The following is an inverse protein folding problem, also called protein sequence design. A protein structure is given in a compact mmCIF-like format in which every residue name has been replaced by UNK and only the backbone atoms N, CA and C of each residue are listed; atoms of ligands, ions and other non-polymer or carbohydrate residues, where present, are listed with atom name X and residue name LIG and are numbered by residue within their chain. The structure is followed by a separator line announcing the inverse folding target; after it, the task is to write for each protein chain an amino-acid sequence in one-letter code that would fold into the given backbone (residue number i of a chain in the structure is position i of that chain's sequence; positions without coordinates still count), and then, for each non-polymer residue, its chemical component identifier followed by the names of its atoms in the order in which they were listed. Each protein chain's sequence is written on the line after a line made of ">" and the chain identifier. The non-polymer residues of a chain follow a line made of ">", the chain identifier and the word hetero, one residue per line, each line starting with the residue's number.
data_IF_222295552708
#
_entry.id   IF_222295552708
#
_cell.length_a   1.000
_cell.length_b   1.000
_cell.length_c   1.000
_cell.angle_alpha   90.00
_cell.angle_beta   90.00
_cell.angle_gamma   90.00
#
_symmetry.space_group_name_H-M   'P 1'
#
loop_
_entity.id
_entity.type
_entity.pdbx_description
1 polymer ?
#
# COMPACT_ATOMS: atom_id res chain seq x y z
N UNK A 1 -9.31 29.21 42.70
CA UNK A 1 -10.10 29.12 40.91
C UNK A 1 -9.44 29.34 40.09
N UNK A 2 -8.17 28.42 39.89
CA UNK A 2 -7.50 28.49 38.80
C UNK A 2 -7.95 27.72 37.68
N UNK A 3 -8.70 27.84 36.62
CA UNK A 3 -8.92 26.77 35.57
C UNK A 3 -7.55 26.48 34.86
N UNK A 4 -7.01 25.10 35.06
CA UNK A 4 -6.09 25.15 34.47
C UNK A 4 -6.47 25.40 32.84
N UNK A 5 -5.81 26.74 32.35
CA UNK A 5 -5.73 26.85 30.83
C UNK A 5 -4.79 25.66 30.68
N UNK A 6 -5.35 24.75 30.30
CA UNK A 6 -4.46 23.97 29.59
C UNK A 6 -3.96 24.51 28.11
N UNK A 7 -2.57 25.28 27.87
CA UNK A 7 -2.87 26.30 26.89
C UNK A 7 -2.07 25.21 25.76
N UNK A 8 -3.11 25.27 24.53
CA UNK A 8 -2.50 24.01 23.36
C UNK A 8 -1.26 24.39 22.59
N UNK A 9 -0.58 25.30 23.39
CA UNK A 9 0.18 26.02 22.53
C UNK A 9 1.63 25.37 21.93
N UNK A 10 1.68 24.97 20.83
CA UNK A 10 2.37 24.30 19.49
C UNK A 10 4.23 23.91 20.51
N UNK A 11 4.36 25.14 21.16
CA UNK A 11 5.64 24.72 21.65
C UNK A 11 5.94 23.35 23.29
N UNK A 12 4.84 23.70 23.77
CA UNK A 12 4.26 22.79 25.09
C UNK A 12 4.09 21.60 24.48
N UNK A 13 3.54 21.56 23.38
CA UNK A 13 2.80 19.99 23.09
C UNK A 13 4.22 19.37 22.72
N UNK A 14 5.35 20.20 21.83
CA UNK A 14 6.23 19.43 21.32
C UNK A 14 7.51 19.40 22.86
N UNK A 15 7.68 20.26 23.60
CA UNK A 15 8.27 20.32 24.72
C UNK A 15 7.98 18.75 25.95
N UNK A 16 6.70 18.50 25.70
CA UNK A 16 6.22 17.38 26.13
C UNK A 16 6.30 16.13 25.70
N UNK A 17 6.26 16.13 24.08
CA UNK A 17 7.20 14.98 23.42
C UNK A 17 8.62 14.63 23.73
N UNK A 18 9.39 16.07 23.78
CA UNK A 18 10.41 15.86 23.96
C UNK A 18 10.88 15.40 25.17
N UNK A 19 10.17 15.52 25.90
CA UNK A 19 10.53 15.15 27.84
C UNK A 19 10.08 13.64 27.51
N UNK A 20 9.86 13.06 26.62
CA UNK A 20 9.55 11.49 26.36
C UNK A 20 7.60 11.26 27.41
N UNK A 21 7.10 12.52 27.36
CA UNK A 21 5.71 12.14 28.26
C UNK A 21 4.91 12.33 27.08
N UNK A 22 3.51 10.90 27.26
CA UNK A 22 2.75 10.56 26.07
C UNK A 22 1.74 11.96 25.91
N UNK A 23 1.19 11.92 25.65
CA UNK A 23 0.24 13.11 24.36
C UNK A 23 -1.44 12.68 24.76
N UNK A 24 -1.71 13.53 25.07
CA UNK A 24 -3.38 13.69 25.22
C UNK A 24 -4.36 13.21 23.53
N UNK A 25 -5.19 12.79 23.41
CA UNK A 25 -6.00 12.95 22.30
C UNK A 25 -6.24 14.00 21.83
N UNK A 26 -6.51 15.07 22.66
CA UNK A 26 -6.94 16.85 22.44
C UNK A 26 -5.10 17.56 21.76
N UNK A 27 -3.86 17.05 22.39
CA UNK A 27 -2.73 17.71 22.26
C UNK A 27 -2.58 17.38 20.43
N UNK A 28 -2.84 15.53 20.54
CA UNK A 28 -2.89 15.01 19.13
C UNK A 28 -3.71 15.53 18.01
N UNK A 29 -5.03 15.32 18.08
CA UNK A 29 -5.80 16.25 17.23
C UNK A 29 -5.42 18.47 17.35
N UNK A 30 -5.28 18.43 17.99
CA UNK A 30 -4.19 19.99 17.98
C UNK A 30 -3.34 20.08 17.20
N UNK A 31 -2.22 19.00 17.29
CA UNK A 31 -0.89 19.09 16.20
C UNK A 31 -1.25 18.35 15.14
N UNK A 32 -2.51 17.85 14.65
CA UNK A 32 -2.79 16.88 13.19
C UNK A 32 -3.50 18.37 12.77
N UNK A 33 -4.73 19.06 13.35
CA UNK A 33 -5.59 19.95 12.59
C UNK A 33 -4.24 21.18 12.23
N UNK A 34 -3.42 21.51 13.24
CA UNK A 34 -2.12 22.06 12.81
C UNK A 34 -1.31 21.97 11.29
N UNK A 35 -1.13 21.00 10.73
CA UNK A 35 -0.67 20.39 9.64
C UNK A 35 -1.23 20.92 8.46
N UNK A 36 -2.85 21.02 8.96
CA UNK A 36 -3.96 21.45 7.84
C UNK A 36 -4.23 22.89 7.49
N UNK A 37 -4.42 23.37 8.64
CA UNK A 37 -4.42 24.74 8.77
C UNK A 37 -3.40 25.79 8.68
N UNK A 38 -2.03 25.29 8.68
CA UNK A 38 -0.90 26.15 8.82
C UNK A 38 -0.60 26.51 9.95
N UNK A 39 -1.17 26.33 11.28
CA UNK A 39 -1.36 27.07 13.00
C UNK A 39 0.11 26.64 13.41
N UNK A 40 0.56 25.08 13.00
CA UNK A 40 1.78 24.45 12.94
C UNK A 40 3.23 24.87 11.80
N UNK A 41 4.00 25.50 12.30
CA UNK A 41 5.13 25.98 11.11
C UNK A 41 5.83 24.73 11.13
N UNK A 42 6.23 24.80 9.79
CA UNK A 42 7.05 23.59 9.26
C UNK A 42 8.16 23.38 10.42
N UNK A 43 8.96 24.22 11.06
CA UNK A 43 10.29 24.31 12.28
C UNK A 43 9.60 23.46 13.27
N UNK A 44 8.08 23.69 13.56
CA UNK A 44 7.33 23.36 14.77
C UNK A 44 7.18 21.31 14.25
N UNK A 45 6.90 21.15 13.10
CA UNK A 45 6.52 20.07 12.76
C UNK A 45 7.80 18.95 12.37
N UNK A 46 8.87 19.50 11.99
CA UNK A 46 10.00 19.03 12.02
C UNK A 46 10.72 18.58 13.48
N UNK A 47 10.81 19.86 14.39
CA UNK A 47 10.75 19.11 16.09
C UNK A 47 10.13 18.19 16.45
N UNK A 48 8.33 18.41 16.26
CA UNK A 48 7.67 17.71 16.65
C UNK A 48 7.95 15.68 15.99
N UNK A 49 8.24 16.21 15.02
CA UNK A 49 8.83 14.40 14.02
C UNK A 49 9.84 13.62 14.55
N UNK A 50 10.70 14.67 15.21
CA UNK A 50 11.93 14.49 15.45
C UNK A 50 11.79 14.20 16.99
N UNK A 51 11.06 14.71 17.74
CA UNK A 51 10.88 14.25 18.90
C UNK A 51 9.91 12.89 19.37
N UNK A 52 8.79 12.82 18.15
CA UNK A 52 8.24 11.40 18.09
C UNK A 52 9.62 10.14 17.38
N UNK A 53 10.35 10.66 17.10
CA UNK A 53 11.67 9.49 15.98
C UNK A 53 12.45 9.05 17.34
N UNK A 54 12.91 9.98 18.08
CA UNK A 54 13.70 10.05 19.45
C UNK A 54 13.17 9.18 20.29
N UNK A 55 11.94 9.34 20.91
CA UNK A 55 11.29 9.31 21.86
C UNK A 55 10.01 8.23 21.88
N UNK A 56 9.42 7.91 20.49
CA UNK A 56 8.41 6.87 20.42
C UNK A 56 7.26 7.78 20.54
N UNK A 57 5.93 6.81 20.46
CA UNK A 57 4.96 7.02 21.07
C UNK A 57 4.18 5.72 21.23
N UNK A 58 3.12 6.02 22.32
CA UNK A 58 2.75 4.57 23.17
C UNK A 58 1.47 4.18 21.77
N UNK A 59 1.18 2.91 22.17
CA UNK A 59 -0.08 2.44 21.40
C UNK A 59 -1.17 2.81 20.47
N UNK A 60 -1.32 4.10 22.10
CA UNK A 60 -2.93 4.82 22.23
C UNK A 60 -2.31 6.07 21.78
N UNK A 61 -1.20 6.75 21.56
CA UNK A 61 -0.63 7.86 21.15
C UNK A 61 -1.23 7.71 19.41
N UNK A 62 -0.51 6.47 18.87
CA UNK A 62 -0.28 6.05 17.27
C UNK A 62 -2.23 5.94 16.75
N UNK A 63 -2.85 5.06 18.18
CA UNK A 63 -4.28 5.28 17.25
C UNK A 63 -4.59 6.40 17.32
N UNK A 64 -4.36 7.35 18.43
CA UNK A 64 -4.80 8.53 18.36
C UNK A 64 -4.53 9.69 16.74
N UNK A 65 -2.88 9.84 17.09
CA UNK A 65 -2.68 10.06 15.13
C UNK A 65 -3.10 9.56 14.18
N UNK A 66 -3.48 8.10 14.17
CA UNK A 66 -4.24 7.30 12.73
C UNK A 66 -5.12 8.27 12.63
N UNK A 67 -6.07 7.94 13.82
CA UNK A 67 -7.52 8.63 13.61
C UNK A 67 -7.85 9.81 13.70
N UNK A 68 -6.84 10.87 13.73
CA UNK A 68 -6.54 12.45 13.40
C UNK A 68 -6.21 12.27 11.96
N UNK A 69 -5.60 11.98 11.83
CA UNK A 69 -4.80 12.03 10.26
C UNK A 69 -5.97 11.53 8.89
N UNK A 70 -6.40 10.10 9.61
CA UNK A 70 -7.86 9.87 8.81
C UNK A 70 -8.38 10.81 8.32
N UNK A 71 -9.35 11.49 10.00
CA UNK A 71 -10.26 12.76 9.94
C UNK A 71 -9.95 14.13 9.30
N UNK A 72 -8.37 14.51 9.05
CA UNK A 72 -8.53 15.60 8.05
C UNK A 72 -8.52 15.56 7.06
N UNK A 73 -9.18 15.22 6.59
CA UNK A 73 -9.64 14.88 5.41
C UNK A 73 -11.33 14.26 5.14
N UNK A 74 -11.27 14.04 3.89
CA UNK A 74 -12.57 12.88 3.16
C UNK A 74 -12.27 11.63 3.44
N UNK A 75 -13.07 11.33 3.95
CA UNK A 75 -13.29 9.71 4.13
C UNK A 75 -14.68 8.99 3.56
N UNK A 76 -14.05 7.42 2.72
CA UNK A 76 -15.10 6.83 1.53
C UNK A 76 -16.42 6.62 2.69
N UNK A 77 -17.14 6.69 2.30
CA UNK A 77 -18.28 5.98 2.19
C UNK A 77 -18.77 5.42 1.35
N UNK A 78 -18.85 3.61 1.26
CA UNK A 78 -19.43 3.09 0.04
C UNK A 78 -21.16 2.44 0.43
N UNK A 79 -21.06 2.53 1.91
CA UNK A 79 -22.98 1.69 2.04
C UNK A 79 -24.07 2.26 1.09
N UNK A 80 -23.81 3.16 0.34
CA UNK A 80 -24.81 3.99 -0.20
C UNK A 80 -24.88 3.11 -1.76
N UNK A 81 -23.59 2.53 -2.10
CA UNK A 81 -23.21 2.44 -3.51
C UNK A 81 -22.56 0.67 -3.61
N UNK A 82 -22.36 -0.05 -2.66
CA UNK A 82 -21.89 -1.58 -2.22
C UNK A 82 -22.23 -1.69 -0.85
N UNK A 83 -22.42 -3.17 -0.63
CA UNK A 83 -21.99 -3.60 0.70
C UNK A 83 -20.78 -3.61 1.58
N UNK A 84 -20.76 -2.63 2.11
CA UNK A 84 -19.51 -1.53 2.69
C UNK A 84 -18.71 -3.65 3.70
N UNK A 85 -19.55 -4.35 3.84
CA UNK A 85 -18.45 -5.23 4.80
C UNK A 85 -17.65 -6.16 3.42
N UNK A 86 -18.13 -5.94 2.93
CA UNK A 86 -17.43 -6.53 1.01
C UNK A 86 -16.15 -5.66 0.81
N UNK A 87 -15.85 -4.53 1.57
CA UNK A 87 -14.97 -3.54 1.08
C UNK A 87 -13.26 -3.88 1.08
N UNK A 88 -12.56 -4.23 0.67
CA UNK A 88 -11.09 -4.66 1.06
C UNK A 88 -10.09 -4.57 0.50
N UNK A 89 -8.75 -4.45 0.82
CA UNK A 89 -7.66 -3.99 0.65
C UNK A 89 -6.34 -4.41 1.00
N UNK A 90 -5.60 -4.47 -0.15
CA UNK A 90 -4.36 -4.99 1.02
C UNK A 90 -3.35 -3.70 0.33
N UNK A 91 -2.19 -3.32 1.71
CA UNK A 91 -1.05 -2.85 1.34
C UNK A 91 0.39 -3.85 1.55
N UNK A 92 1.04 -3.26 0.56
CA UNK A 92 2.85 -3.69 0.84
C UNK A 92 3.41 -2.62 1.75
N UNK A 93 4.63 -3.35 1.82
CA UNK A 93 5.76 -2.54 2.30
C UNK A 93 6.58 -1.79 1.41
N UNK A 94 6.33 -2.33 0.28
CA UNK A 94 7.29 -2.38 -0.75
C UNK A 94 8.39 -3.64 -0.88
N UNK A 95 9.15 -3.71 -2.16
CA UNK A 95 9.79 -4.43 -2.88
C UNK A 95 10.48 -4.55 -4.71
N UNK A 96 10.61 -4.99 -4.45
CA UNK A 96 11.67 -5.14 -6.06
C UNK A 96 11.21 -6.36 -6.92
N UNK A 97 10.43 -6.15 -7.81
CA UNK A 97 9.24 -6.43 -8.40
C UNK A 97 8.20 -7.17 -7.82
N UNK A 98 7.69 -6.29 -6.65
CA UNK A 98 6.04 -6.71 -6.24
C UNK A 98 5.22 -6.17 -6.94
N UNK A 99 4.57 -6.98 -7.67
CA UNK A 99 3.35 -6.83 -8.11
C UNK A 99 1.97 -7.80 -7.72
N UNK A 100 2.10 -8.27 -6.65
CA UNK A 100 1.05 -8.77 -5.79
C UNK A 100 0.07 -7.79 -6.12
N UNK A 101 -0.51 -6.58 -5.92
CA UNK A 101 -1.70 -5.88 -5.71
C UNK A 101 -2.11 -5.50 -7.18
N UNK A 102 -1.46 -5.90 -8.41
CA UNK A 102 -1.86 -5.26 -9.44
C UNK A 102 -2.76 -7.04 -9.51
N UNK A 103 -2.25 -8.36 -9.59
CA UNK A 103 -2.74 -9.58 -9.80
C UNK A 103 -4.24 -9.95 -8.44
N UNK A 104 -3.56 -9.39 -7.35
CA UNK A 104 -4.56 -9.58 -6.38
C UNK A 104 -6.16 -9.13 -6.20
N UNK A 105 -5.92 -7.17 -6.75
CA UNK A 105 -7.72 -6.55 -7.01
C UNK A 105 -8.33 -7.42 -8.03
N UNK A 106 -8.28 -7.49 -9.47
CA UNK A 106 -8.91 -8.47 -10.16
C UNK A 106 -9.27 -9.70 -9.21
N UNK A 107 -8.70 -10.66 -8.63
CA UNK A 107 -9.04 -11.74 -8.05
C UNK A 107 -9.80 -11.43 -7.20
N UNK A 108 -9.85 -10.40 -6.11
CA UNK A 108 -10.98 -10.32 -5.15
C UNK A 108 -11.97 -9.73 -5.54
N UNK A 109 -11.88 -9.05 -6.81
CA UNK A 109 -13.40 -8.75 -7.34
C UNK A 109 -13.52 -9.57 -8.29
N UNK A 110 -13.47 -10.56 -8.77
CA UNK A 110 -13.77 -11.63 -9.05
C UNK A 110 -14.45 -12.62 -8.05
N UNK A 111 -13.71 -12.85 -7.05
CA UNK A 111 -14.75 -13.29 -6.01
C UNK A 111 -15.67 -12.96 -5.46
N UNK A 112 -16.27 -11.15 -5.60
CA UNK A 112 -17.27 -10.78 -5.40
C UNK A 112 -16.74 -9.81 -4.41
N UNK A 113 -15.41 -9.63 -4.03
CA UNK A 113 -15.14 -8.41 -3.07
C UNK A 113 -14.90 -6.68 -3.88
N UNK A 114 -14.83 -6.04 -3.17
CA UNK A 114 -14.57 -4.45 -3.58
C UNK A 114 -13.52 -4.01 -2.87
N UNK A 115 -12.42 -3.68 -4.24
CA UNK A 115 -11.06 -3.12 -4.15
C UNK A 115 -11.07 -1.65 -4.32
N UNK A 116 -11.38 -0.48 -3.34
CA UNK A 116 -11.07 0.65 -3.47
C UNK A 116 -9.09 0.79 -3.52
N UNK A 117 -8.48 0.13 -4.29
CA UNK A 117 -6.80 0.26 -3.65
C UNK A 117 -6.27 1.63 -4.16
N UNK A 118 -6.15 2.33 -3.05
CA UNK A 118 -5.26 3.89 -3.27
C UNK A 118 -3.60 3.37 -2.85
N UNK A 119 -2.80 3.55 -3.92
CA UNK A 119 -1.33 3.10 -4.14
C UNK A 119 -0.89 4.34 -4.03
N UNK A 120 0.72 4.12 -4.00
CA UNK A 120 1.56 4.96 -4.09
C UNK A 120 2.47 4.47 -5.42
N UNK A 121 3.43 5.57 -5.38
CA UNK A 121 4.90 5.13 -6.56
C UNK A 121 5.70 5.15 -5.89
N UNK A 122 7.26 4.52 -6.33
CA UNK A 122 7.78 4.35 -6.13
C UNK A 122 8.70 4.72 -4.87
N UNK A 123 9.46 4.37 -4.53
CA UNK A 123 10.43 4.93 -3.04
C UNK A 123 11.78 4.16 -3.14
N UNK A 124 13.09 4.75 -3.07
CA UNK A 124 14.45 4.34 -3.05
C UNK A 124 14.57 3.60 -4.01
N UNK A 125 14.78 2.31 -3.93
CA UNK A 125 14.71 1.49 -4.56
C UNK A 125 13.99 0.29 -5.27
N UNK A 126 13.12 0.71 -5.04
CA UNK A 126 11.31 0.00 -4.92
C UNK A 126 10.54 0.86 -6.41
N UNK A 127 9.97 -0.02 -7.18
CA UNK A 127 8.97 0.30 -8.27
C UNK A 127 7.59 0.74 -7.43
N UNK A 128 6.73 1.21 -7.60
CA UNK A 128 5.70 1.24 -7.38
C UNK A 128 4.51 1.32 -8.08
N UNK A 129 3.33 0.72 -7.32
CA UNK A 129 2.48 0.22 -8.10
C UNK A 129 1.67 0.92 -9.43
N UNK A 130 1.88 2.81 -8.84
CA UNK A 130 1.19 3.56 -9.97
C UNK A 130 1.85 3.59 -11.07
N UNK A 131 3.46 3.76 -10.88
CA UNK A 131 4.45 3.39 -12.37
C UNK A 131 4.21 2.44 -12.96
N UNK A 132 4.05 1.18 -12.31
CA UNK A 132 3.83 0.10 -13.72
C UNK A 132 2.77 0.27 -14.36
N UNK A 133 1.39 0.35 -13.49
CA UNK A 133 -0.28 1.41 -14.39
C UNK A 133 0.45 2.18 -15.81
N UNK A 134 1.43 3.38 -14.75
CA UNK A 134 1.70 4.70 -15.91
C UNK A 134 2.28 3.86 -17.25
N UNK A 135 2.85 2.81 -17.33
CA UNK A 135 3.49 2.09 -18.40
C UNK A 135 2.08 1.80 -19.19
N UNK A 136 1.29 1.84 -18.83
CA UNK A 136 -0.34 1.41 -19.47
C UNK A 136 -0.72 2.33 -20.46
N UNK A 137 -0.96 2.24 -21.52
CA UNK A 137 -1.38 3.72 -22.62
C UNK A 137 -2.49 4.23 -22.19
N UNK A 138 -2.62 5.81 -21.81
CA UNK A 138 -4.22 5.93 -21.52
C UNK A 138 -4.72 5.66 -19.92
N UNK A 139 -3.76 5.29 -19.33
CA UNK A 139 -4.35 4.28 -17.63
C UNK A 139 -4.47 5.98 -16.50
N UNK A 140 -5.34 6.41 -16.62
CA UNK A 140 -5.70 7.66 -15.57
C UNK A 140 -5.30 7.09 -14.21
N UNK A 141 -4.16 6.86 -13.54
CA UNK A 141 -3.79 6.25 -12.12
C UNK A 141 -4.54 8.28 -10.97
N UNK A 142 -5.27 8.68 -11.81
CA UNK A 142 -5.52 10.41 -10.97
C UNK A 142 -6.80 10.49 -11.25
N UNK A 143 -8.15 9.64 -11.27
CA UNK A 143 -9.18 10.19 -11.73
C UNK A 143 -9.99 10.80 -10.67
N UNK A 144 -11.04 11.44 -11.05
CA UNK A 144 -11.72 12.24 -9.92
C UNK A 144 -12.50 11.09 -8.78
N UNK A 145 -13.01 11.37 -8.05
CA UNK A 145 -13.48 10.49 -6.64
C UNK A 145 -14.72 9.94 -7.27
N UNK A 146 -15.41 10.34 -8.14
CA UNK A 146 -16.97 10.76 -8.80
C UNK A 146 -16.79 8.82 -9.74
N UNK A 147 -15.90 9.24 -10.79
CA UNK A 147 -15.33 7.90 -11.54
C UNK A 147 -14.82 6.63 -10.63
N UNK A 148 -13.46 7.28 -9.77
CA UNK A 148 -13.10 5.89 -8.99
C UNK A 148 -14.43 5.53 -8.23
N UNK A 149 -15.03 5.91 -7.58
CA UNK A 149 -16.39 5.30 -6.74
C UNK A 149 -17.00 4.03 -8.00
N UNK A 150 -17.12 4.92 -9.28
CA UNK A 150 -18.23 4.30 -10.11
C UNK A 150 -17.51 2.95 -10.63
N UNK A 151 -16.23 3.03 -10.40
CA UNK A 151 -15.56 1.92 -11.19
C UNK A 151 -15.57 0.93 -10.12
N UNK A 152 -14.97 1.06 -8.92
CA UNK A 152 -14.90 0.29 -7.78
C UNK A 152 -16.87 -0.26 -8.05
N UNK A 153 -17.42 0.16 -8.51
CA UNK A 153 -18.94 -0.21 -8.06
C UNK A 153 -19.30 -1.15 -9.11
N UNK A 154 -19.02 -0.66 -10.37
CA UNK A 154 -19.04 -1.22 -11.38
C UNK A 154 -18.39 -2.98 -11.91
N UNK A 155 -16.95 -2.57 -11.36
CA UNK A 155 -15.99 -3.66 -11.97
C UNK A 155 -15.73 -4.60 -10.65
N UNK A 156 -15.82 -4.04 -9.54
CA UNK A 156 -15.26 -4.62 -8.61
C UNK A 156 -13.98 -4.13 -7.89
N UNK A 157 -13.18 -3.41 -8.98
CA UNK A 157 -12.02 -2.80 -8.11
C UNK A 157 -11.50 -1.74 -8.98
N UNK A 158 -10.74 -0.74 -8.51
CA UNK A 158 -9.96 0.01 -8.78
C UNK A 158 -8.54 0.46 -8.48
N UNK A 159 -7.39 0.35 -9.39
CA UNK A 159 -6.14 0.78 -8.67
C UNK A 159 -5.28 2.10 -9.13
N UNK A 160 -5.68 3.19 -7.83
CA UNK A 160 -5.88 5.06 -8.27
C UNK A 160 -4.41 5.46 -7.50
N UNK A 161 -4.21 6.53 -7.85
CA UNK A 161 -3.07 7.40 -6.41
C UNK A 161 -4.08 7.93 -5.42
N UNK A 162 -3.19 8.21 -4.69
CA UNK A 162 -4.18 9.01 -3.59
C UNK A 162 -4.17 10.50 -4.11
N UNK A 163 -5.60 10.66 -3.88
CA UNK A 163 -6.58 12.17 -4.00
C UNK A 163 -5.96 13.21 -3.40
N UNK A 164 -6.19 14.55 -3.50
CA UNK A 164 -5.25 15.29 -2.68
C UNK A 164 -6.18 15.71 -0.91
N UNK A 165 -7.52 15.17 -1.11
CA UNK A 165 -7.94 15.70 0.13
C UNK A 165 -7.44 14.24 1.10
N UNK A 166 -7.43 13.11 0.71
CA UNK A 166 -7.85 11.42 1.58
C UNK A 166 -6.21 11.76 2.23
N UNK A 167 -6.54 12.00 3.64
CA UNK A 167 -5.52 11.99 4.95
C UNK A 167 -5.11 13.09 4.37
N UNK A 168 -4.70 14.26 4.06
CA UNK A 168 -4.01 15.72 4.20
C UNK A 168 -3.06 15.66 4.65
N UNK A 169 -3.05 15.77 5.67
CA UNK A 169 -2.28 15.74 7.12
C UNK A 169 -1.00 14.76 7.07
N UNK A 170 -1.41 13.53 6.61
CA UNK A 170 -0.20 12.80 6.48
C UNK A 170 0.69 13.21 5.04
N UNK A 171 0.24 13.64 4.25
CA UNK A 171 1.01 14.60 2.81
C UNK A 171 1.68 15.35 3.34
N UNK A 172 1.12 16.68 4.07
CA UNK A 172 2.53 17.64 4.27
C UNK A 172 3.39 16.69 5.94
N UNK A 173 2.92 16.24 6.76
CA UNK A 173 3.80 15.58 8.21
C UNK A 173 5.31 14.46 6.92
N UNK A 174 4.60 14.05 6.11
CA UNK A 174 5.45 13.06 5.32
C UNK A 174 6.08 14.14 4.19
N UNK A 175 6.12 15.11 3.97
CA UNK A 175 6.85 15.92 3.11
C UNK A 175 7.85 16.52 4.23
N UNK A 176 7.67 17.07 5.38
CA UNK A 176 8.65 17.39 6.07
C UNK A 176 9.78 16.36 6.51
N UNK A 177 8.90 14.77 7.34
CA UNK A 177 9.93 13.90 7.89
C UNK A 177 11.13 13.42 6.60
N UNK A 178 10.36 13.31 5.43
CA UNK A 178 11.29 13.07 4.37
C UNK A 178 12.83 14.15 4.72
N UNK A 179 12.49 15.48 4.42
CA UNK A 179 14.01 17.09 4.76
C UNK A 179 14.68 16.49 6.16
N UNK A 180 14.19 16.23 7.04
CA UNK A 180 14.73 16.03 8.86
C UNK A 180 14.90 15.01 8.86
N UNK A 181 14.89 13.82 8.04
CA UNK A 181 15.21 11.94 8.47
C UNK A 181 14.71 11.37 9.68
N UNK A 182 13.48 11.41 9.13
CA UNK A 182 12.69 10.93 10.13
C UNK A 182 11.75 9.34 9.79
N UNK A 183 11.71 9.26 8.90
CA UNK A 183 10.55 8.54 7.60
C UNK A 183 10.93 7.38 8.55
N UNK A 184 11.75 6.59 9.15
CA UNK A 184 11.77 5.14 9.79
C UNK A 184 11.59 5.20 11.09
N UNK A 185 10.66 6.43 11.29
CA UNK A 185 10.00 6.21 12.41
C UNK A 185 8.83 5.67 12.89
N UNK A 186 8.72 4.28 13.40
CA UNK A 186 7.96 3.09 13.38
C UNK A 186 6.24 3.90 13.69
N UNK A 187 6.16 4.56 14.96
CA UNK A 187 4.31 5.12 15.39
C UNK A 187 4.36 6.05 13.74
N UNK A 188 5.29 6.81 13.06
CA UNK A 188 5.07 7.79 12.28
C UNK A 188 4.29 7.05 10.60
N UNK A 189 5.16 5.84 10.71
CA UNK A 189 5.04 4.83 9.28
C UNK A 189 4.18 4.22 9.28
N UNK A 190 3.39 3.60 10.57
CA UNK A 190 1.99 3.20 10.94
C UNK A 190 1.12 4.34 10.88
N UNK A 191 0.79 5.49 11.84
CA UNK A 191 -0.02 6.26 11.39
C UNK A 191 0.11 6.72 9.69
N UNK A 192 1.01 7.07 9.25
CA UNK A 192 0.70 7.10 7.46
C UNK A 192 0.48 6.47 6.92
N UNK A 193 0.45 4.56 6.94
CA UNK A 193 0.06 3.91 6.18
C UNK A 193 -1.56 3.35 6.23
N UNK A 194 -2.27 3.45 8.00
CA UNK A 194 -3.83 3.08 8.29
C UNK A 194 -4.25 4.28 8.15
N UNK A 195 -3.78 6.00 8.54
CA UNK A 195 -4.76 6.70 7.75
C UNK A 195 -4.95 6.52 6.51
N UNK A 196 -4.44 6.74 5.46
CA UNK A 196 -5.18 6.59 4.37
C UNK A 196 -5.66 5.08 3.81
N UNK A 197 -5.46 3.85 4.45
CA UNK A 197 -6.69 2.68 4.61
C UNK A 197 -7.42 2.94 5.46
N UNK A 198 -8.02 3.75 6.18
CA UNK A 198 -9.21 3.76 6.80
C UNK A 198 -9.93 4.63 6.45
N UNK A 199 -9.63 5.72 5.80
CA UNK A 199 -10.09 7.11 5.20
C UNK A 199 -10.48 6.68 3.66
N UNK A 200 -10.14 5.33 3.25
CA UNK A 200 -10.79 4.46 2.04
C UNK A 200 -11.61 3.88 2.10
N UNK A 201 -12.32 3.72 3.57
CA UNK A 201 -13.80 3.02 4.01
C UNK A 201 -13.55 1.67 4.53
N UNK A 202 -12.49 1.30 4.60
CA UNK A 202 -12.26 -0.62 4.61
C UNK A 202 -12.82 -1.25 5.43
N UNK A 203 -13.23 -2.39 5.48
CA UNK A 203 -13.91 -2.72 6.45
C UNK A 203 -12.92 -4.27 6.98
N UNK A 204 -11.84 -4.61 5.57
CA UNK A 204 -10.58 -5.59 6.08
C UNK A 204 -9.92 -5.19 5.20
N UNK A 205 -8.65 -4.87 5.65
CA UNK A 205 -6.74 -4.75 5.44
C UNK A 205 -5.59 -5.91 5.40
N UNK A 206 -5.37 -6.46 4.43
CA UNK A 206 -3.95 -7.28 4.88
C UNK A 206 -2.96 -6.88 4.67
N UNK A 207 -1.98 -6.65 5.26
CA UNK A 207 -0.71 -6.57 5.16
C UNK A 207 0.57 -7.29 4.79
N UNK A 208 1.21 -6.64 3.53
CA UNK A 208 2.59 -7.26 3.01
C UNK A 208 3.40 -7.05 3.41
N UNK A 209 3.87 -7.88 4.35
CA UNK A 209 5.38 -6.70 5.24
C UNK A 209 6.71 -7.39 4.67
N UNK A 210 7.04 -6.97 3.31
CA UNK A 210 8.38 -7.13 2.87
C UNK A 210 9.41 -7.46 3.59
N UNK A 211 10.01 -8.43 3.89
CA UNK A 211 11.34 -8.43 4.74
C UNK A 211 12.83 -8.96 3.42
N UNK A 212 13.62 -8.59 3.64
CA UNK A 212 15.26 -8.77 3.05
C UNK A 212 15.72 -7.77 2.12
N UNK A 213 16.67 -8.31 1.95
CA UNK A 213 17.41 -7.20 0.87
C UNK A 213 17.01 -6.22 -0.06
N UNK A 214 15.82 -6.83 -0.49
CA UNK A 214 14.94 -6.08 -1.48
C UNK A 214 14.04 -5.17 -0.90
N UNK A 215 14.01 -5.08 -0.28
CA UNK A 215 12.48 -4.37 0.97
C UNK A 215 13.53 -3.54 1.53
N UNK A 216 12.67 -2.16 2.44
CA UNK A 216 12.85 -1.57 3.52
C UNK A 216 13.27 -2.73 5.26
N UNK A 217 12.23 -3.50 5.48
CA UNK A 217 12.55 -4.17 6.30
C UNK A 217 13.72 -5.29 6.18
N UNK A 218 15.28 -4.98 6.15
CA UNK A 218 16.14 -5.79 6.33
C UNK A 218 16.33 -7.02 6.96
N UNK A 219 15.69 -7.28 7.99
CA UNK A 219 15.66 -7.67 9.13
C UNK A 219 14.57 -8.45 9.45
N UNK A 220 13.69 -10.06 9.91
CA UNK A 220 12.53 -10.29 10.51
C UNK A 220 11.88 -9.54 11.49
N UNK A 221 13.13 -9.27 12.67
CA UNK A 221 12.44 -8.12 13.92
C UNK A 221 11.60 -6.96 13.44
N UNK A 222 12.50 -6.52 12.66
CA UNK A 222 12.01 -4.92 12.31
C UNK A 222 10.99 -5.15 11.40
N UNK A 223 10.46 -6.34 10.86
CA UNK A 223 8.91 -6.58 9.85
C UNK A 223 8.36 -6.87 10.99
N UNK A 224 8.51 -7.86 11.75
CA UNK A 224 7.75 -8.48 12.90
C UNK A 224 6.78 -6.79 14.11
N UNK A 225 7.84 -6.00 14.29
CA UNK A 225 7.92 -4.48 14.93
C UNK A 225 6.54 -3.72 14.22
N UNK A 226 7.17 -3.70 12.62
CA UNK A 226 6.18 -3.04 12.19
C UNK A 226 4.97 -3.86 12.38
N UNK A 227 4.71 -5.16 11.79
CA UNK A 227 3.39 -5.77 11.41
C UNK A 227 3.06 -5.65 12.93
N UNK A 228 3.34 -5.88 14.62
CA UNK A 228 2.45 -5.56 15.47
C UNK A 228 2.35 -4.49 15.70
N UNK A 229 2.77 -3.34 15.40
CA UNK A 229 2.37 -1.98 15.26
C UNK A 229 1.32 -1.43 14.62
N UNK A 230 1.13 -2.21 13.18
CA UNK A 230 0.29 -2.18 12.44
C UNK A 230 -1.34 -2.82 12.47
N UNK A 231 -1.10 -3.92 13.01
CA UNK A 231 -2.39 -4.46 13.22
C UNK A 231 -2.98 -4.08 14.52
N UNK A 232 -1.65 -3.84 15.71
CA UNK A 232 -2.78 -3.17 16.41
C UNK A 232 -3.38 -1.98 16.38
N UNK A 233 -2.72 -0.76 15.83
CA UNK A 233 -2.92 0.21 15.75
C UNK A 233 -4.23 0.08 14.80
N UNK A 234 -4.38 -0.69 13.88
CA UNK A 234 -5.83 -0.94 12.62
C UNK A 234 -6.97 -1.48 13.79
N UNK A 235 -6.70 -2.09 14.51
CA UNK A 235 -7.47 -3.45 15.41
C UNK A 235 -8.04 -1.51 16.52
N UNK A 236 -7.37 -0.74 17.14
CA UNK A 236 -7.17 0.09 18.15
C UNK A 236 -8.54 1.23 16.86
N UNK A 237 -8.36 1.45 16.13
CA UNK A 237 -9.21 2.32 15.03
C UNK A 237 -10.27 1.42 14.52
N UNK A 238 -10.57 0.22 14.67
CA UNK A 238 -12.03 -0.40 14.40
C UNK A 238 -11.89 -1.00 13.11
N UNK A 239 -10.33 -1.05 12.47
CA UNK A 239 -10.25 -1.81 11.42
C UNK A 239 -9.81 -3.39 11.22
N UNK A 240 -10.36 -4.82 10.73
CA UNK A 240 -9.78 -5.46 10.92
C UNK A 240 -8.55 -5.91 9.82
N UNK A 241 -7.40 -5.95 10.54
CA UNK A 241 -6.58 -6.38 9.93
C UNK A 241 -5.32 -7.39 10.16
N UNK A 242 -4.93 -8.01 9.35
CA UNK A 242 -3.81 -8.92 9.50
C UNK A 242 -2.43 -8.87 8.67
N UNK A 243 -1.74 -9.18 9.44
CA UNK A 243 -0.20 -8.74 8.14
C UNK A 243 0.41 -10.52 8.00
N UNK A 244 1.13 -10.39 7.16
CA UNK A 244 1.92 -11.43 6.15
C UNK A 244 3.28 -11.12 6.32
N UNK A 245 4.41 -11.65 7.01
CA UNK A 245 5.61 -11.40 7.09
C UNK A 245 6.02 -12.12 5.09
N UNK A 246 6.59 -11.73 4.10
CA UNK A 246 7.12 -12.17 2.86
C UNK A 246 8.63 -12.21 2.45
N UNK A 247 9.09 -12.96 2.02
CA UNK A 247 10.54 -12.70 1.58
C UNK A 247 10.90 -12.17 0.54
N UNK A 248 11.79 -11.17 0.15
CA UNK A 248 11.99 -10.27 -0.42
C UNK A 248 14.04 -10.24 -0.66
N UNK A 249 14.40 -10.75 -0.56
CA UNK A 249 15.30 -11.37 -0.53
C UNK A 249 16.35 -11.88 -1.73
N UNK A 250 14.99 -11.97 -3.11
CA UNK A 250 14.98 -11.69 -4.31
C UNK A 250 13.67 -11.11 -5.10
N UNK A 251 14.15 -10.86 -6.46
CA UNK A 251 12.87 -10.28 -7.20
C UNK A 251 11.74 -10.99 -6.94
N UNK A 252 10.62 -10.78 -6.53
CA UNK A 252 9.27 -11.16 -6.38
C UNK A 252 8.70 -11.65 -8.62
N UNK A 253 8.84 -12.69 -8.61
CA UNK A 253 8.22 -12.99 -9.89
C UNK A 253 9.58 -13.17 -9.96
N UNK A 254 9.35 -13.28 -12.11
CA UNK A 254 10.51 -13.65 -12.94
C UNK A 254 10.90 -12.40 -13.62
N UNK A 255 10.29 -11.32 -13.75
CA UNK A 255 10.40 -9.79 -14.30
C UNK A 255 10.54 -8.55 -12.91
N UNK A 256 11.19 -7.81 -13.40
CA UNK A 256 11.45 -6.49 -12.35
C UNK A 256 11.81 -5.61 -13.71
N UNK A 257 10.99 -4.26 -13.33
CA UNK A 257 10.54 -3.06 -14.15
C UNK A 257 9.10 -3.15 -14.68
N UNK A 258 8.80 -2.14 -14.81
CA UNK A 258 7.17 -1.13 -14.88
C UNK A 258 6.51 -2.08 -15.77
N UNK A 259 6.95 -2.25 -17.26
CA UNK A 259 6.04 -2.69 -18.47
C UNK A 259 6.36 -4.69 -18.04
N UNK A 260 7.07 -4.55 -17.69
CA UNK A 260 7.62 -6.39 -18.04
C UNK A 260 6.96 -6.98 -16.23
N UNK A 261 6.43 -5.90 -15.10
CA UNK A 261 5.71 -6.75 -14.57
C UNK A 261 3.81 -6.71 -14.68
N UNK A 262 3.86 -5.59 -15.63
CA UNK A 262 2.20 -5.69 -16.00
C UNK A 262 2.01 -6.87 -16.93
N UNK A 263 3.33 -7.17 -17.38
CA UNK A 263 2.91 -8.18 -18.70
C UNK A 263 3.06 -9.55 -18.26
N UNK A 264 4.02 -9.46 -16.73
CA UNK A 264 3.97 -11.42 -16.20
C UNK A 264 2.22 -11.08 -15.80
N UNK A 265 1.97 -9.75 -15.09
CA UNK A 265 0.63 -10.07 -14.13
C UNK A 265 -0.74 -10.51 -15.13
N UNK A 266 -0.71 -10.44 -16.26
CA UNK A 266 -1.71 -10.61 -17.56
C UNK A 266 -1.28 -11.52 -17.74
N UNK A 267 0.16 -12.27 -18.19
CA UNK A 267 0.05 -13.75 -18.35
C UNK A 267 -0.63 -14.49 -17.20
N UNK A 268 -0.32 -14.68 -15.81
CA UNK A 268 -0.54 -14.76 -14.83
C UNK A 268 -2.44 -14.95 -14.72
N UNK A 269 -2.87 -13.72 -14.61
CA UNK A 269 -4.63 -13.98 -14.91
C UNK A 269 -4.76 -14.84 -15.83
N UNK A 270 -4.46 -14.60 -16.92
CA UNK A 270 -4.98 -15.86 -18.58
C UNK A 270 -4.94 -16.95 -18.08
N UNK A 271 -3.66 -17.22 -16.87
CA UNK A 271 -3.43 -18.99 -16.81
C UNK A 271 -2.15 -19.20 -17.69
N UNK A 272 -1.42 -18.31 -17.94
CA UNK A 272 -0.67 -18.70 -19.28
C UNK A 272 0.70 -19.38 -18.66
N UNK A 273 1.01 -18.10 -17.37
CA UNK A 273 2.33 -18.56 -16.81
C UNK A 273 2.04 -17.98 -15.10
N UNK A 274 2.49 -18.58 -14.19
CA UNK A 274 2.34 -18.38 -12.98
C UNK A 274 4.11 -18.33 -12.32
N UNK A 275 4.87 -17.57 -11.73
CA UNK A 275 5.73 -18.14 -10.84
C UNK A 275 5.32 -18.45 -9.67
N UNK A 276 5.53 -19.63 -9.31
CA UNK A 276 5.42 -20.10 -7.91
C UNK A 276 5.62 -19.49 -6.40
N UNK A 277 6.01 -18.42 -6.58
CA UNK A 277 6.53 -17.78 -5.65
C UNK A 277 5.21 -16.56 -5.17
N UNK A 278 4.80 -15.98 -6.60
CA UNK A 278 4.48 -14.47 -7.03
C UNK A 278 2.78 -15.62 -6.39
N UNK A 279 2.27 -16.55 -6.97
CA UNK A 279 1.28 -17.01 -6.67
C UNK A 279 1.02 -17.77 -5.27
N UNK A 280 2.21 -18.35 -4.81
CA UNK A 280 1.96 -18.76 -3.19
C UNK A 280 1.90 -17.33 -2.47
N UNK A 281 2.30 -16.20 -2.22
CA UNK A 281 2.46 -15.15 -2.14
C UNK A 281 0.95 -14.53 -2.22
N UNK A 282 0.66 -14.46 -3.56
CA UNK A 282 -0.91 -13.48 -3.82
C UNK A 282 -1.65 -14.46 -3.41
N UNK A 283 -2.12 -15.89 -3.22
CA UNK A 283 -2.88 -16.59 -2.77
C UNK A 283 -3.12 -16.35 -1.13
N UNK A 284 -1.95 -16.61 -0.50
CA UNK A 284 -2.12 -16.41 0.80
C UNK A 284 -3.01 -15.07 1.63
N UNK A 285 -1.98 -13.51 0.71
CA UNK A 285 -2.95 -12.23 0.86
C UNK A 285 -4.10 -12.35 0.84
N UNK A 286 -5.00 -13.20 -0.70
CA UNK A 286 -6.47 -13.57 -1.14
C UNK A 286 -6.95 -14.14 0.13
N UNK A 287 -6.37 -15.38 0.54
CA UNK A 287 -6.96 -16.08 1.32
C UNK A 287 -7.18 -15.88 2.34
N UNK A 288 -5.97 -14.56 3.48
CA UNK A 288 -6.60 -14.35 4.27
C UNK A 288 -7.78 -13.31 4.53
N UNK A 289 -8.35 -12.80 3.08
CA UNK A 289 -9.72 -11.85 3.09
C UNK A 289 -10.96 -12.95 2.70
N UNK A 290 -10.36 -13.89 1.96
CA UNK A 290 -11.91 -13.80 2.04
C UNK A 290 -12.34 -15.32 3.09
N UNK A 291 -10.91 -15.72 3.84
CA UNK A 291 -11.12 -16.30 5.31
C UNK A 291 -12.03 -15.28 6.40
N UNK A 292 -11.43 -14.04 6.41
CA UNK A 292 -12.14 -13.30 7.16
C UNK A 292 -13.33 -12.57 6.80
N UNK A 293 -13.71 -12.19 5.73
CA UNK A 293 -15.11 -11.76 5.22
C UNK A 293 -16.32 -12.51 5.14
N UNK A 294 -15.73 -13.87 4.07
CA UNK A 294 -17.21 -14.61 4.18
C UNK A 294 -17.06 -15.77 4.70
N UNK A 295 -16.13 -15.95 6.24
CA UNK A 295 -15.93 -16.87 6.58
C UNK A 295 -15.91 -18.26 6.73
N UNK A 296 -15.44 -18.57 5.41
CA UNK A 296 -15.12 -19.82 4.71
C UNK A 296 -13.68 -20.70 5.36
N UNK A 297 -13.69 -21.52 4.65
CA UNK A 297 -12.01 -22.69 4.87
C UNK A 297 -11.39 -21.65 4.31
N UNK A 298 -9.96 -22.08 4.25
CA UNK A 298 -8.57 -21.69 3.78
C UNK A 298 -8.72 -22.64 2.35
N UNK A 299 -9.41 -23.69 2.74
CA UNK A 299 -9.28 -24.33 1.25
C UNK A 299 -10.21 -23.90 0.48
N UNK A 300 -11.74 -23.63 1.03
CA UNK A 300 -12.95 -22.77 -0.03
C UNK A 300 -12.19 -21.69 -0.44
N UNK A 301 -11.43 -20.63 0.18
CA UNK A 301 -10.46 -20.09 0.16
C UNK A 301 -9.64 -20.05 -1.47
N UNK A 302 -9.32 -20.93 -1.71
CA UNK A 302 -8.19 -21.20 -2.43
C UNK A 302 -9.18 -21.69 -3.93
N UNK A 303 -9.62 -22.85 -3.54
CA UNK A 303 -11.00 -23.13 -4.36
C UNK A 303 -11.36 -22.13 -5.05
N UNK A 304 -11.81 -20.74 -4.56
CA UNK A 304 -12.09 -19.65 -5.13
C UNK A 304 -11.49 -18.69 -5.75
N UNK A 305 -10.29 -19.26 -5.55
CA UNK A 305 -9.41 -17.81 -6.22
C UNK A 305 -8.74 -18.59 -7.54
N UNK A 306 -8.33 -20.04 -7.41
CA UNK A 306 -8.11 -21.20 -8.47
C UNK A 306 -9.53 -20.87 -9.62
N UNK A 307 -10.60 -21.13 -8.86
CA UNK A 307 -11.95 -20.90 -9.99
C UNK A 307 -11.96 -19.70 -11.36
N UNK A 308 -12.15 -18.22 -9.95
CA UNK A 308 -12.15 -17.70 -10.79
C UNK A 308 -10.68 -17.02 -11.78
N UNK A 309 -9.52 -17.43 -11.50
CA UNK A 309 -8.70 -17.25 -12.58
C UNK A 309 -8.91 -18.69 -13.61
N UNK A 310 -9.01 -19.75 -13.26
CA UNK A 310 -9.18 -20.74 -14.57
C UNK A 310 -10.15 -20.97 -15.25
N UNK A 311 -11.40 -19.74 -14.89
CA UNK A 311 -12.59 -19.67 -16.06
C UNK A 311 -12.47 -18.00 -16.53
N UNK A 312 -11.11 -17.56 -16.55
CA UNK A 312 -10.78 -16.37 -17.09
C UNK A 312 -11.48 -15.21 -16.24
N UNK A 313 -12.32 -15.32 -15.50
CA UNK A 313 -13.12 -14.36 -14.86
C UNK A 313 -12.12 -12.97 -13.88
N UNK A 314 -10.75 -13.35 -13.51
CA UNK A 314 -9.72 -12.36 -12.58
C UNK A 314 -9.35 -11.41 -14.19
N UNK A 315 -8.82 -12.13 -14.92
CA UNK A 315 -8.32 -11.32 -16.39
C UNK A 315 -9.47 -10.23 -17.03
N UNK A 316 -10.10 -10.82 -17.26
CA UNK A 316 -11.49 -9.64 -17.17
C UNK A 316 -11.72 -8.70 -16.57
N UNK A 317 -11.79 -8.76 -15.14
CA UNK A 317 -11.89 -7.53 -13.52
C UNK A 317 -10.61 -6.73 -14.19
N UNK A 318 -9.04 -6.93 -14.69
CA UNK A 318 -8.43 -6.48 -15.22
C UNK A 318 -8.39 -5.73 -15.72
N UNK A 319 -9.29 -6.44 -17.53
CA UNK A 319 -9.06 -5.78 -18.31
C UNK A 319 -10.44 -4.84 -17.84
N UNK A 320 -11.74 -4.64 -17.93
CA UNK A 320 -12.57 -3.87 -17.49
C UNK A 320 -12.01 -2.81 -16.52
N UNK A 321 -11.26 -3.34 -15.20
CA UNK A 321 -10.36 -1.91 -14.47
C UNK A 321 -9.47 -1.17 -15.71
N UNK A 322 -8.61 -1.75 -16.17
CA UNK A 322 -8.04 -0.79 -16.94
C UNK A 322 -8.70 0.13 -18.14
N UNK A 323 -9.39 -0.52 -18.95
CA UNK A 323 -10.89 0.22 -19.70
C UNK A 323 -12.02 1.27 -19.15
N UNK A 324 -11.79 0.99 -17.90
CA UNK A 324 -12.50 2.12 -17.04
C UNK A 324 -11.61 3.26 -16.77
N UNK A 325 -10.53 2.86 -16.69
CA UNK A 325 -9.96 3.71 -16.13
C UNK A 325 -8.75 4.67 -17.48
N UNK A 326 -9.68 4.34 -18.71
CA UNK A 326 -9.08 5.06 -19.34
C UNK A 326 -7.95 4.65 -20.49
N UNK A 327 -7.52 2.79 -20.03
CA UNK A 327 -6.78 2.59 -20.82
C UNK A 327 -7.47 1.39 -22.03
N UNK A 328 -6.34 -0.03 -22.80
CA UNK A 328 -6.82 0.14 -23.69
C UNK A 328 -7.96 -1.22 -23.55
N UNK A 329 -9.08 -1.19 -24.03
CA UNK A 329 -10.15 -2.08 -23.97
C UNK A 329 -9.87 -3.58 -24.22
N UNK A 330 -8.84 -3.53 -24.95
CA UNK A 330 -8.27 -5.39 -25.11
C UNK A 330 -6.92 -5.30 -24.74
N UNK A 331 -6.54 -5.06 -23.28
CA UNK A 331 -5.32 -5.17 -23.09
C UNK A 331 -4.43 -6.20 -22.84
N UNK A 332 -5.51 -7.55 -22.57
CA UNK A 332 -5.21 -8.91 -22.65
C UNK A 332 -4.96 -9.68 -23.93
N UNK A 333 -5.32 -9.25 -24.76
CA UNK A 333 -4.60 -9.73 -26.68
C UNK A 333 -3.68 -8.63 -27.27
N UNK A 334 -3.55 -7.55 -26.47
CA UNK A 334 -3.25 -6.54 -27.48
C UNK A 334 -1.72 -6.37 -26.79
N UNK A 335 -1.55 -6.88 -25.39
CA UNK A 335 -0.35 -5.88 -24.27
C UNK A 335 1.24 -6.21 -25.08
N UNK A 336 1.00 -7.58 -25.31
CA UNK A 336 2.38 -7.49 -26.47
C UNK A 336 3.02 -6.88 -27.11
N UNK A 337 1.89 -6.16 -27.88
CA UNK A 337 2.15 -4.81 -28.83
C UNK A 337 2.41 -3.63 -28.40
N UNK A 338 1.12 -3.25 -27.22
CA UNK A 338 1.44 -1.93 -26.56
C UNK A 338 1.94 -1.15 -25.92
N UNK A 339 2.98 -2.45 -25.07
CA UNK A 339 3.74 -2.60 -23.95
C UNK A 339 5.18 -2.91 -24.36
N UNK A 340 5.52 -3.26 -25.04
CA UNK A 340 6.83 -3.93 -26.05
C UNK A 340 7.51 -3.25 -26.53
N UNK A 341 8.29 -1.92 -26.51
CA UNK A 341 9.36 -1.08 -27.29
C UNK A 341 10.78 -1.19 -26.91
N UNK A 342 11.30 -1.94 -26.68
CA UNK A 342 12.48 -2.00 -26.10
C UNK A 342 14.05 -2.02 -27.35
N UNK A 343 14.49 -1.20 -27.43
CA UNK A 343 15.33 -0.83 -28.54
C UNK A 343 16.45 -1.88 -28.46
N UNK A 344 17.22 -2.33 -27.12
CA UNK A 344 17.95 -2.87 -26.84
C UNK A 344 17.02 -3.95 -26.00
N UNK A 345 18.34 -5.31 -26.29
CA UNK A 345 17.56 -6.65 -25.72
C UNK A 345 19.75 -7.53 -25.56
N UNK A 346 19.83 -7.60 -24.32
CA UNK A 346 20.97 -7.98 -23.94
C UNK A 346 21.06 -9.60 -22.69
N UNK A 347 21.52 -10.55 -23.39
CA UNK A 347 21.66 -11.66 -22.46
C UNK A 347 22.64 -11.71 -21.91
N UNK A 348 22.49 -12.11 -20.25
CA UNK A 348 23.92 -12.21 -19.96
C UNK A 348 23.56 -13.28 -19.08
N UNK A 349 24.69 -14.46 -19.15
CA UNK A 349 24.84 -16.07 -18.88
C UNK A 349 25.58 -15.76 -17.56
N UNK A 350 25.66 -16.94 -16.75
CA UNK A 350 26.45 -17.55 -15.56
C UNK A 350 27.61 -17.67 -16.48
N UNK A 351 28.74 -17.15 -15.76
CA UNK A 351 30.50 -17.64 -16.22
C UNK A 351 30.61 -18.94 -16.00
N UNK A 352 29.98 -19.92 -15.07
CA UNK A 352 30.21 -21.25 -14.41
C UNK A 352 28.97 -21.88 -14.37
N UNK A 353 28.64 -23.29 -14.55
CA UNK A 353 27.64 -23.96 -13.91
C UNK A 353 27.62 -23.80 -12.52
N UNK A 354 26.41 -23.61 -11.58
CA UNK A 354 26.62 -23.55 -9.90
C UNK A 354 24.68 -23.56 -9.71
N UNK A 355 24.95 -22.87 -8.18
CA UNK A 355 23.94 -22.59 -7.78
C UNK A 355 24.24 -21.15 -7.63
N UNK A 356 22.90 -20.23 -7.62
CA UNK A 356 22.81 -18.70 -6.60
C UNK A 356 22.58 -18.99 -5.25
N UNK A 357 23.56 -18.24 -4.39
CA UNK A 357 23.59 -18.33 -3.68
C UNK A 357 22.91 -17.62 -2.85
N UNK A 358 22.92 -16.04 -3.37
CA UNK A 358 22.61 -14.65 -3.23
C UNK A 358 22.37 -13.92 -4.30
N UNK A 359 21.36 -13.02 -4.10
CA UNK A 359 20.89 -11.92 -5.07
C UNK A 359 20.72 -10.80 -4.25
N UNK A 360 21.80 -9.78 -4.91
CA UNK A 360 21.53 -8.12 -4.46
C UNK A 360 20.41 -7.71 -5.14
N UNK A 361 19.35 -8.02 -4.53
CA UNK A 361 17.87 -7.48 -5.09
C UNK A 361 17.79 -6.10 -4.90
N UNK A 362 18.29 -5.30 -3.90
CA UNK A 362 18.00 -3.97 -3.60
C UNK A 362 19.06 -3.37 -4.75
N UNK A 363 20.32 -3.48 -5.48
CA UNK A 363 21.44 -3.17 -6.03
C UNK A 363 20.41 -3.52 -7.63
N UNK A 364 19.89 -4.50 -7.69
CA UNK A 364 18.99 -4.40 -8.86
C UNK A 364 18.01 -3.28 -9.27
N UNK A 365 17.34 -3.35 -8.04
CA UNK A 365 16.54 -2.18 -8.02
C UNK A 365 16.84 -0.99 -7.99
N UNK A 366 18.30 -0.57 -7.91
CA UNK A 366 18.50 0.43 -8.22
C UNK A 366 19.17 0.29 -9.31
N UNK A 367 19.85 -0.44 -10.34
CA UNK A 367 19.91 -0.30 -11.58
C UNK A 367 18.83 0.18 -12.69
N UNK A 368 17.79 -0.54 -12.16
CA UNK A 368 16.42 -0.12 -12.89
C UNK A 368 15.88 0.92 -12.66
N UNK A 369 16.60 2.06 -11.98
CA UNK A 369 16.12 3.36 -11.73
C UNK A 369 17.08 3.73 -12.86
N UNK A 370 18.00 3.79 -12.76
CA UNK A 370 19.74 3.90 -13.53
C UNK A 370 19.20 3.91 -15.42
N UNK A 371 18.30 2.37 -15.10
CA UNK A 371 18.20 2.56 -17.19
C UNK A 371 16.86 2.93 -17.25
N UNK A 372 15.95 3.64 -16.35
CA UNK A 372 15.14 4.47 -16.76
C UNK A 372 13.38 4.14 -16.38
#
# INVERSE_FOLDING_TARGET
>A
LYKKFNSMIPQEIIRKKRDNKALSKQEIIHFVDGLTDGSFSDAQIAAMSMAIFSNGMTPEETVYLTEAMTNSGDTLNWSEIIDSDLVCDKHSTGGVGDKTSIVLAPILAACGLYVPMISGRGLGHTGGTLDKFDSIPGYNTKPDLETFKKVVKDVGCAIIGQTSNLAPADKKLYSIRDIVGTVESLPLITSSILSKKIASGLSSLVLDVKVGNGSFNSTIDIARDLSNSLVRVAKGAGLHCEAILTDMNQVLGKSAGHTLEILECIKYMKNDFKDHRLEKITNELISSLLVNIYKISKEDAYNKINTVINNGLAAEKFEMMVAALGGPKNILTSYEKDLTNTSIRKDIFSKEEGWIEKIHTRDLGLILIELG
#
